data_IF_462766782557
#
_entry.id   IF_462766782557
#
_cell.length_a   1.000
_cell.length_b   1.000
_cell.length_c   1.000
_cell.angle_alpha   90.00
_cell.angle_beta   90.00
_cell.angle_gamma   90.00
#
_symmetry.space_group_name_H-M   'P 1'
#
loop_
_entity.id
_entity.type
_entity.pdbx_description
1 polymer ?
#
# COMPACT_ATOMS: atom_id res chain seq x y z
N UNK A 1 -36.62 -3.70 0.10
CA UNK A 1 -35.34 -2.51 0.79
C UNK A 1 -34.39 -2.79 1.63
N UNK A 2 -32.89 -2.30 1.14
CA UNK A 2 -32.04 -2.47 1.90
C UNK A 2 -31.85 -0.94 2.74
N UNK A 3 -31.24 -2.50 4.22
CA UNK A 3 -31.07 -1.11 5.70
C UNK A 3 -30.15 -0.23 5.24
N UNK A 4 -30.19 1.12 4.86
CA UNK A 4 -28.88 1.88 4.71
C UNK A 4 -27.42 1.69 5.76
N UNK A 5 -28.07 1.21 6.87
CA UNK A 5 -26.81 0.63 7.54
C UNK A 5 -26.05 -0.19 6.69
N UNK A 6 -26.35 -1.54 6.51
CA UNK A 6 -25.86 -2.42 5.36
C UNK A 6 -24.68 -2.15 4.38
N UNK A 7 -25.37 -0.74 4.06
CA UNK A 7 -24.93 -0.81 3.04
C UNK A 7 -23.23 0.64 3.13
N UNK A 8 -24.05 1.15 4.53
CA UNK A 8 -22.76 1.70 4.85
C UNK A 8 -21.66 1.14 5.32
N UNK A 9 -21.81 0.08 6.18
CA UNK A 9 -20.83 -1.19 6.48
C UNK A 9 -19.98 -1.49 5.40
N UNK A 10 -20.53 -2.00 4.46
CA UNK A 10 -20.36 -2.87 2.94
C UNK A 10 -18.80 -1.67 2.59
N UNK A 11 -19.08 -0.42 2.62
CA UNK A 11 -18.53 0.52 2.40
C UNK A 11 -17.29 0.99 2.95
N UNK A 12 -17.50 0.81 3.92
CA UNK A 12 -15.89 1.12 5.20
C UNK A 12 -15.22 -0.37 4.78
N UNK A 13 -15.74 -1.24 5.34
CA UNK A 13 -15.20 -2.75 5.19
C UNK A 13 -14.78 -3.34 3.76
N UNK A 14 -15.43 -2.32 2.58
CA UNK A 14 -14.15 -2.41 1.38
C UNK A 14 -13.16 -1.53 1.35
N UNK A 15 -13.25 -0.11 1.54
CA UNK A 15 -12.11 0.67 1.80
C UNK A 15 -10.95 0.47 2.59
N UNK A 16 -11.58 -0.17 4.31
CA UNK A 16 -10.06 -0.70 4.49
C UNK A 16 -9.80 -2.02 4.34
N UNK A 17 -10.43 -2.42 3.59
CA UNK A 17 -9.89 -4.03 2.76
C UNK A 17 -8.75 -3.24 1.48
N UNK A 18 -9.28 -2.56 0.73
CA UNK A 18 -8.78 -1.59 -0.31
C UNK A 18 -7.67 -0.90 -0.05
N UNK A 19 -7.75 -0.79 1.26
CA UNK A 19 -6.15 -0.27 1.74
C UNK A 19 -5.24 -1.29 2.31
N UNK A 20 -5.83 -2.00 2.83
CA UNK A 20 -4.76 -3.15 3.54
C UNK A 20 -3.97 -3.65 1.98
N UNK A 21 -5.21 -4.32 0.93
CA UNK A 21 -4.01 -4.22 -0.02
C UNK A 21 -3.10 -3.75 -0.75
N UNK A 22 -2.86 -2.41 -0.55
CA UNK A 22 -2.23 -1.19 -1.10
C UNK A 22 -0.87 -1.32 -0.55
N UNK A 23 -1.10 -1.67 0.59
CA UNK A 23 0.27 -2.00 2.28
C UNK A 23 0.37 -3.05 1.62
N UNK A 24 0.06 -4.10 1.31
CA UNK A 24 0.74 -5.69 0.92
C UNK A 24 1.51 -5.40 -0.32
N UNK A 25 1.21 -4.85 -1.02
CA UNK A 25 1.71 -4.25 -2.51
C UNK A 25 3.05 -3.86 -1.97
N UNK A 26 3.02 -2.22 -1.56
CA UNK A 26 4.32 -1.80 -0.99
C UNK A 26 5.07 -2.82 -0.27
N UNK A 27 4.78 -3.58 0.66
CA UNK A 27 5.48 -4.63 1.16
C UNK A 27 6.56 -5.62 0.32
N UNK A 28 5.56 -5.87 -1.05
CA UNK A 28 6.59 -7.20 -1.82
C UNK A 28 7.33 -6.02 -2.85
N UNK A 29 7.45 -5.24 -2.76
CA UNK A 29 7.94 -3.89 -3.73
C UNK A 29 9.35 -4.06 -2.51
N UNK A 30 9.24 -3.83 -1.48
CA UNK A 30 10.22 -3.85 0.03
C UNK A 30 11.02 -5.71 -0.69
N UNK A 31 10.15 -5.96 -0.38
CA UNK A 31 11.04 -7.66 -0.19
C UNK A 31 11.83 -7.69 -1.51
N UNK A 32 11.36 -7.20 -2.96
CA UNK A 32 12.18 -7.28 -3.95
C UNK A 32 12.83 -6.34 -3.49
N UNK A 33 13.10 -4.71 -3.43
CA UNK A 33 14.43 -3.88 -2.99
C UNK A 33 15.26 -4.35 -2.05
N UNK A 34 15.14 -5.68 -1.00
CA UNK A 34 16.07 -6.17 -0.58
C UNK A 34 16.78 -7.12 -1.30
N UNK A 35 16.23 -7.91 -2.31
CA UNK A 35 16.46 -8.81 -2.86
C UNK A 35 17.84 -8.42 -3.83
N UNK A 36 17.48 -6.86 -4.34
CA UNK A 36 17.95 -5.98 -5.12
C UNK A 36 19.16 -5.68 -4.53
N UNK A 37 19.21 -5.19 -3.32
CA UNK A 37 20.27 -4.78 -2.79
C UNK A 37 21.44 -6.15 -2.12
N UNK A 38 20.91 -7.01 -1.72
CA UNK A 38 21.93 -7.99 -1.37
C UNK A 38 22.55 -8.72 -3.01
N UNK A 39 22.26 -8.31 -3.95
CA UNK A 39 22.38 -9.30 -5.12
C UNK A 39 23.25 -8.05 -6.19
N UNK A 40 22.94 -6.94 -5.98
CA UNK A 40 24.14 -5.45 -6.20
C UNK A 40 25.26 -5.43 -5.39
N UNK A 41 25.48 -5.79 -4.51
CA UNK A 41 26.49 -5.38 -3.42
C UNK A 41 26.41 -3.73 -3.66
N UNK A 42 27.76 -3.11 -3.77
CA UNK A 42 27.84 -1.85 -3.75
C UNK A 42 27.28 -1.48 -4.84
N UNK A 43 26.80 -1.88 -5.90
CA UNK A 43 26.26 -1.57 -6.73
C UNK A 43 24.73 -0.80 -7.10
N UNK A 44 24.35 -1.21 -5.63
CA UNK A 44 22.39 -1.25 -4.87
C UNK A 44 22.17 0.28 -5.74
N UNK A 45 22.90 1.28 -5.02
CA UNK A 45 22.54 2.79 -5.51
C UNK A 45 22.57 3.10 -7.01
N UNK A 46 22.77 2.57 -7.97
CA UNK A 46 22.57 2.54 -9.20
C UNK A 46 21.47 1.95 -9.65
N UNK A 47 21.84 0.52 -9.63
CA UNK A 47 20.68 -0.49 -10.00
C UNK A 47 19.39 -0.85 -9.56
N UNK A 48 19.42 -0.54 -8.18
CA UNK A 48 17.71 -0.31 -7.37
C UNK A 48 17.30 0.39 -7.08
N UNK A 49 17.51 1.70 -8.07
CA UNK A 49 17.31 3.34 -8.06
C UNK A 49 15.92 3.41 -7.84
N UNK A 50 15.23 2.36 -9.13
CA UNK A 50 13.51 2.77 -9.54
C UNK A 50 12.95 1.86 -8.12
N UNK A 51 13.51 0.67 -8.05
CA UNK A 51 12.76 -0.17 -7.53
C UNK A 51 12.81 0.53 -6.35
N UNK A 52 13.50 1.31 -5.70
CA UNK A 52 14.09 2.26 -4.11
C UNK A 52 12.50 3.29 -4.40
N UNK A 53 12.90 4.29 -5.70
CA UNK A 53 12.03 5.37 -5.48
C UNK A 53 10.70 4.90 -5.60
N UNK A 54 10.16 3.75 -6.14
CA UNK A 54 8.91 3.10 -6.20
C UNK A 54 8.48 2.89 -4.86
N UNK A 55 9.32 1.96 -4.05
CA UNK A 55 9.05 1.92 -2.40
C UNK A 55 8.63 2.96 -1.78
N UNK A 56 9.48 4.11 -2.39
CA UNK A 56 9.48 5.29 -1.46
C UNK A 56 8.03 5.88 -1.59
N UNK A 57 7.54 5.83 -3.05
CA UNK A 57 6.10 6.82 -3.27
C UNK A 57 5.04 6.00 -2.83
N UNK A 58 4.71 4.77 -2.58
CA UNK A 58 3.96 3.63 -2.51
C UNK A 58 3.82 3.88 -0.85
N UNK A 59 4.78 4.24 0.26
CA UNK A 59 4.68 4.52 0.69
C UNK A 59 4.32 5.55 1.66
N UNK A 60 4.16 6.55 1.05
CA UNK A 60 3.69 7.82 1.24
C UNK A 60 2.43 8.09 1.07
N UNK A 61 1.42 7.03 -0.43
CA UNK A 61 0.52 7.01 -0.86
C UNK A 61 -0.18 6.03 -0.35
N UNK A 62 0.58 4.79 -0.10
CA UNK A 62 -0.54 3.80 0.69
C UNK A 62 -0.18 3.73 2.03
N UNK A 63 -0.19 4.78 2.52
CA UNK A 63 -0.25 4.33 4.13
C UNK A 63 -1.83 3.96 4.94
N UNK A 64 -2.17 3.02 5.65
CA UNK A 64 -3.25 2.61 6.18
C UNK A 64 -4.47 3.76 6.48
N UNK A 65 -5.25 4.23 6.14
CA UNK A 65 -6.46 4.91 6.16
C UNK A 65 -7.10 4.37 7.04
N UNK A 66 -7.53 4.70 8.02
CA UNK A 66 -9.45 4.14 8.89
C UNK A 66 -10.49 4.84 7.94
N UNK A 67 -11.57 3.99 8.22
CA UNK A 67 -12.97 4.51 7.76
C UNK A 67 -13.53 5.51 7.78
N UNK A 68 -12.85 6.24 8.56
CA UNK A 68 -13.14 7.44 8.84
C UNK A 68 -13.72 9.16 7.39
N UNK A 69 -12.21 8.64 6.87
CA UNK A 69 -12.30 9.32 5.51
C UNK A 69 -13.63 9.00 4.59
N UNK A 70 -14.10 8.08 5.03
CA UNK A 70 -15.61 7.62 3.92
C UNK A 70 -16.54 8.20 4.57
N UNK A 71 -17.01 8.31 6.02
CA UNK A 71 -18.02 8.61 7.05
C UNK A 71 -18.14 10.38 6.45
N UNK A 72 -16.85 11.02 6.41
CA UNK A 72 -17.02 12.37 5.63
C UNK A 72 -17.30 12.75 4.27
N UNK A 73 -17.53 12.04 3.72
CA UNK A 73 -17.55 12.14 2.47
C UNK A 73 -19.31 12.47 1.88
#
# INVERSE_FOLDING_TARGET
MADGRIVRYAEREHHVRETWVKAMEARLVREELKKCYRGEGVNHMQNCKELADRYVLMIRENAIKGFITVDKQ
#
